data_IF_450675204261
#
_entry.id   IF_450675204261
#
_cell.length_a   1.000
_cell.length_b   1.000
_cell.length_c   1.000
_cell.angle_alpha   90.00
_cell.angle_beta   90.00
_cell.angle_gamma   90.00
#
_symmetry.space_group_name_H-M   'P 1'
#
loop_
_entity.id
_entity.type
_entity.pdbx_description
1 polymer ?
#
# COMPACT_ATOMS: atom_id res chain seq x y z
N UNK A 1 -55.66 -10.36 2.40
CA UNK A 1 -54.26 -10.44 2.05
C UNK A 1 -54.03 -8.99 1.46
N UNK A 2 -53.61 -8.29 3.13
CA UNK A 2 -53.47 -6.96 2.44
C UNK A 2 -51.74 -6.60 2.01
N UNK A 3 -51.48 -6.62 1.06
CA UNK A 3 -50.14 -6.27 0.35
C UNK A 3 -50.14 -4.65 1.03
N UNK A 4 -49.16 -4.60 1.86
CA UNK A 4 -48.53 -3.38 2.32
C UNK A 4 -47.34 -3.23 1.42
N UNK A 5 -48.14 -1.99 0.07
CA UNK A 5 -47.41 -1.40 -0.98
C UNK A 5 -46.67 -0.06 -0.03
N UNK A 6 -45.33 -0.28 0.07
CA UNK A 6 -45.12 1.01 0.62
C UNK A 6 -44.76 2.02 -0.40
N UNK A 7 -45.96 2.81 -0.44
CA UNK A 7 -46.71 3.56 -1.37
C UNK A 7 -45.54 5.01 -1.63
N UNK A 8 -44.15 5.22 -2.27
CA UNK A 8 -43.29 6.12 -2.14
C UNK A 8 -44.32 6.82 -3.43
N UNK A 9 -45.06 6.89 -3.80
CA UNK A 9 -45.88 7.89 -4.66
C UNK A 9 -46.71 8.94 -3.61
N UNK A 10 -47.56 8.56 -2.85
CA UNK A 10 -48.01 8.81 -1.72
C UNK A 10 -47.09 10.12 -0.91
N UNK A 11 -45.99 10.36 -0.72
CA UNK A 11 -45.29 10.74 -0.14
C UNK A 11 -45.06 12.48 -0.87
N UNK A 12 -44.79 13.44 -0.23
CA UNK A 12 -44.71 14.79 -0.14
C UNK A 12 -43.00 14.61 -1.36
N UNK A 13 -42.95 15.82 -2.48
CA UNK A 13 -41.53 15.76 -3.01
C UNK A 13 -40.65 15.78 -2.42
N UNK A 14 -40.44 16.74 -1.43
CA UNK A 14 -39.40 17.13 -0.62
C UNK A 14 -39.31 15.91 0.48
N UNK A 15 -39.99 14.95 1.08
CA UNK A 15 -39.72 13.39 1.40
C UNK A 15 -38.93 12.56 0.04
N UNK A 16 -39.32 12.34 -0.98
CA UNK A 16 -38.78 11.69 -2.01
C UNK A 16 -37.27 12.31 -2.39
N UNK A 17 -36.83 13.44 -2.58
CA UNK A 17 -35.95 13.86 -2.84
C UNK A 17 -34.58 13.81 -1.60
N UNK A 18 -35.39 14.09 -0.02
CA UNK A 18 -34.19 13.83 0.90
C UNK A 18 -34.12 12.13 1.00
N UNK A 19 -34.68 11.46 0.65
CA UNK A 19 -35.01 9.72 0.55
C UNK A 19 -33.89 9.56 -1.25
N UNK A 20 -34.26 10.09 -1.88
CA UNK A 20 -33.35 10.04 -2.91
C UNK A 20 -31.86 10.15 -2.93
N UNK A 21 -31.79 11.32 -2.41
CA UNK A 21 -30.32 12.31 -1.48
C UNK A 21 -29.80 11.16 -0.55
N UNK A 22 -29.80 10.78 -0.06
CA UNK A 22 -29.88 9.68 1.14
C UNK A 22 -29.06 8.39 0.63
N UNK A 23 -29.61 7.57 -0.04
CA UNK A 23 -29.38 6.78 -1.10
C UNK A 23 -28.04 7.35 -1.92
N UNK A 24 -28.77 8.10 -2.39
CA UNK A 24 -27.06 8.63 -3.40
C UNK A 24 -26.10 8.53 -2.66
N UNK A 25 -26.21 9.68 -1.52
CA UNK A 25 -25.24 9.32 -0.69
C UNK A 25 -24.21 7.96 -0.33
N UNK A 26 -25.10 6.90 0.18
CA UNK A 26 -24.91 5.43 0.53
C UNK A 26 -24.04 4.93 -0.72
N UNK A 27 -25.21 5.18 -1.67
CA UNK A 27 -24.01 4.58 -3.08
C UNK A 27 -22.80 5.08 -3.27
N UNK A 28 -22.40 6.41 -3.29
CA UNK A 28 -21.16 6.99 -3.10
C UNK A 28 -20.12 6.41 -2.35
N UNK A 29 -20.59 6.54 -0.80
CA UNK A 29 -19.81 5.65 -0.31
C UNK A 29 -19.10 4.25 -0.38
N UNK A 30 -20.40 3.54 -0.97
CA UNK A 30 -20.26 2.25 -1.38
C UNK A 30 -19.06 2.33 -2.45
N UNK A 31 -19.33 2.99 -3.86
CA UNK A 31 -18.31 2.87 -4.52
C UNK A 31 -16.87 3.42 -4.21
N UNK A 32 -16.71 4.29 -3.32
CA UNK A 32 -15.48 4.80 -2.73
C UNK A 32 -14.72 3.29 -2.32
N UNK A 33 -15.91 3.01 -1.65
CA UNK A 33 -15.23 1.41 -0.17
C UNK A 33 -14.64 0.56 -1.58
N UNK A 34 -15.52 0.44 -2.43
CA UNK A 34 -15.29 -0.83 -3.15
C UNK A 34 -13.74 -0.72 -4.24
N UNK A 35 -13.59 0.42 -4.52
CA UNK A 35 -12.59 0.66 -5.21
C UNK A 35 -11.53 1.10 -4.55
N UNK A 36 -11.28 1.29 -3.03
CA UNK A 36 -10.09 0.73 -2.55
C UNK A 36 -10.01 -0.13 -2.43
N UNK A 37 -11.17 -0.94 -1.74
CA UNK A 37 -10.82 -2.66 -1.95
C UNK A 37 -10.49 -3.51 -2.99
N UNK A 38 -11.08 -3.18 -4.33
CA UNK A 38 -10.67 -3.45 -5.73
C UNK A 38 -8.81 -3.24 -5.68
N UNK A 39 -8.33 -1.62 -5.12
CA UNK A 39 -6.99 -1.73 -5.74
C UNK A 39 -5.83 -2.22 -4.35
N UNK A 40 -6.46 -2.92 -3.08
CA UNK A 40 -5.75 -3.45 -2.05
C UNK A 40 -4.67 -4.25 -2.43
N UNK A 41 -5.36 -5.50 -2.89
CA UNK A 41 -4.24 -7.05 -3.72
C UNK A 41 -3.75 -6.55 -4.60
N UNK A 42 -3.35 -5.40 -5.48
CA UNK A 42 -2.90 -5.40 -6.66
C UNK A 42 -1.72 -4.51 -6.16
N UNK A 43 -1.96 -3.60 -5.04
CA UNK A 43 -0.55 -3.09 -4.31
C UNK A 43 -0.04 -3.92 -3.73
N UNK A 44 -0.52 -5.44 -2.39
CA UNK A 44 -0.05 -6.46 -1.96
C UNK A 44 0.80 -7.28 -2.87
N UNK A 45 0.32 -7.63 -4.41
CA UNK A 45 0.88 -7.77 -5.43
C UNK A 45 2.50 -7.24 -5.78
N UNK A 46 2.21 -6.34 -5.86
CA UNK A 46 3.72 -5.78 -6.11
C UNK A 46 4.44 -5.65 -5.28
N UNK A 47 4.56 -5.70 -3.61
CA UNK A 47 5.14 -5.91 -2.42
C UNK A 47 6.04 -6.98 -2.57
N UNK A 48 4.83 -7.96 -2.94
CA UNK A 48 5.15 -9.84 -2.81
C UNK A 48 6.16 -9.90 -3.91
N UNK A 49 5.63 -9.33 -5.30
CA UNK A 49 6.74 -9.34 -6.31
C UNK A 49 8.21 -8.87 -5.76
N UNK A 50 8.42 -7.84 -4.91
CA UNK A 50 9.85 -7.85 -3.95
C UNK A 50 9.94 -8.29 -3.63
N UNK A 51 9.53 -8.77 -2.52
CA UNK A 51 9.82 -10.00 -1.18
C UNK A 51 10.04 -10.97 -2.22
N UNK A 52 9.27 -11.35 -2.98
CA UNK A 52 9.90 -12.75 -4.02
C UNK A 52 11.21 -12.37 -4.42
N UNK A 53 11.65 -11.02 -5.10
CA UNK A 53 13.03 -10.90 -5.38
C UNK A 53 14.04 -10.94 -4.00
N UNK A 54 13.77 -10.72 -2.97
CA UNK A 54 14.82 -10.48 -2.10
C UNK A 54 14.72 -12.07 -1.18
N UNK A 55 14.07 -13.09 -1.92
CA UNK A 55 14.19 -14.53 -1.33
C UNK A 55 15.25 -15.24 -1.17
N UNK A 56 16.25 -14.35 -2.27
CA UNK A 56 17.77 -14.93 -2.40
C UNK A 56 18.42 -14.92 -1.00
N UNK A 57 18.09 -13.49 -0.19
CA UNK A 57 18.86 -13.34 1.12
C UNK A 57 17.97 -13.01 2.16
N UNK A 58 16.89 -14.42 1.93
CA UNK A 58 15.81 -14.42 3.16
C UNK A 58 16.67 -14.52 4.11
N UNK A 59 17.78 -15.62 4.38
CA UNK A 59 18.56 -16.39 5.44
C UNK A 59 19.21 -15.06 6.25
N UNK A 60 19.16 -13.86 5.79
CA UNK A 60 19.75 -12.85 6.55
C UNK A 60 18.52 -11.89 7.29
N UNK A 61 17.49 -12.27 6.85
CA UNK A 61 16.57 -11.50 7.93
C UNK A 61 16.19 -11.53 9.01
N UNK A 62 16.28 -10.71 9.91
CA UNK A 62 16.00 -10.70 11.13
C UNK A 62 14.52 -10.41 11.74
N UNK A 63 14.20 -9.76 10.90
CA UNK A 63 12.50 -9.43 11.20
C UNK A 63 11.63 -8.74 9.65
N UNK A 64 10.25 -8.96 9.76
CA UNK A 64 9.42 -8.45 8.81
C UNK A 64 8.16 -8.21 9.57
N UNK A 65 7.85 -6.76 8.70
CA UNK A 65 6.62 -6.24 9.20
C UNK A 65 5.98 -5.61 8.25
N UNK A 66 4.57 -5.99 7.81
CA UNK A 66 3.35 -5.43 7.06
C UNK A 66 2.56 -4.39 7.93
N UNK A 67 2.70 -3.02 7.38
CA UNK A 67 1.85 -2.13 7.94
C UNK A 67 1.19 -1.32 6.88
N UNK A 68 0.10 -0.58 7.54
CA UNK A 68 -0.31 0.87 6.59
C UNK A 68 0.21 2.13 6.85
N UNK A 69 0.18 3.08 6.42
CA UNK A 69 1.03 4.18 6.52
C UNK A 69 0.19 5.61 5.60
N UNK A 70 0.40 6.78 5.80
CA UNK A 70 -0.33 8.42 4.32
C UNK A 70 -1.31 7.90 4.91
N UNK A 71 -2.27 9.11 4.64
CA UNK A 71 -3.21 10.03 4.99
C UNK A 71 -4.38 8.54 4.70
N UNK A 72 -5.38 8.24 5.56
CA UNK A 72 -6.56 7.67 5.97
C UNK A 72 -6.05 5.77 5.44
N UNK A 73 -4.50 5.15 5.76
CA UNK A 73 -3.83 4.39 5.63
C UNK A 73 -3.92 3.81 4.39
N UNK A 74 -3.80 4.61 3.58
CA UNK A 74 -3.89 3.91 1.63
C UNK A 74 -2.86 3.23 1.14
N UNK A 75 -0.97 3.92 2.17
CA UNK A 75 0.08 3.38 1.51
C UNK A 75 -0.01 1.97 2.23
N UNK A 76 0.78 1.02 1.49
CA UNK A 76 1.10 -0.59 2.20
C UNK A 76 2.78 -0.79 2.18
N UNK A 77 3.16 -0.43 3.68
CA UNK A 77 4.29 -0.41 3.53
C UNK A 77 5.06 -2.16 4.13
N UNK A 78 5.93 -3.21 3.62
CA UNK A 78 7.03 -4.04 3.78
C UNK A 78 8.19 -3.58 4.50
N UNK A 79 8.43 -3.51 6.00
CA UNK A 79 10.19 -3.42 6.34
C UNK A 79 10.38 -4.71 6.67
N UNK A 80 11.39 -4.69 6.15
CA UNK A 80 12.28 -5.53 6.47
C UNK A 80 13.57 -5.36 7.12
N UNK A 81 14.13 -5.89 8.28
CA UNK A 81 15.16 -5.56 8.78
C UNK A 81 16.36 -6.77 8.41
N UNK A 82 17.59 -6.33 8.47
CA UNK A 82 19.02 -7.73 7.82
C UNK A 82 19.40 -7.62 8.53
N UNK A 83 20.41 -8.58 8.69
CA UNK A 83 21.98 -8.72 9.78
C UNK A 83 22.45 -8.89 8.17
N UNK A 84 24.47 -8.63 8.32
CA UNK A 84 24.99 -9.04 7.89
C UNK A 84 24.97 -8.90 6.31
N UNK A 85 24.20 -7.57 5.86
CA UNK A 85 24.03 -7.24 4.40
C UNK A 85 24.35 -5.87 4.04
N UNK A 86 25.19 -5.19 2.61
CA UNK A 86 24.81 -4.51 2.51
C UNK A 86 23.72 -3.35 1.61
N UNK A 87 23.83 -2.07 1.61
CA UNK A 87 23.04 -1.52 0.54
C UNK A 87 23.27 -1.91 -0.99
N UNK A 88 24.30 -2.27 -1.26
CA UNK A 88 24.87 -2.61 -2.61
C UNK A 88 24.19 -3.69 -3.10
N UNK A 89 24.75 -5.00 -2.00
CA UNK A 89 23.69 -6.60 -1.92
C UNK A 89 22.27 -5.97 -2.81
N UNK A 90 21.49 -5.40 -1.71
CA UNK A 90 20.28 -4.97 -2.60
C UNK A 90 19.79 -4.58 -3.56
N UNK A 91 20.59 -3.49 -3.77
CA UNK A 91 20.96 -2.44 -4.94
C UNK A 91 20.97 -3.91 -6.32
N UNK A 92 21.96 -4.45 -6.01
CA UNK A 92 22.06 -5.29 -6.57
C UNK A 92 21.40 -6.48 -6.82
N UNK A 93 20.26 -6.89 -6.06
CA UNK A 93 19.57 -7.95 -6.66
C UNK A 93 18.31 -6.81 -6.77
N UNK A 94 18.14 -5.91 -6.87
CA UNK A 94 16.98 -4.80 -7.50
C UNK A 94 17.56 -4.68 -8.68
N UNK A 95 18.73 -4.30 -9.11
CA UNK A 95 18.95 -3.66 -10.39
C UNK A 95 18.54 -4.18 -11.71
N UNK A 96 17.95 -5.56 -11.61
CA UNK A 96 17.17 -6.09 -12.72
C UNK A 96 15.92 -5.61 -13.02
N UNK A 97 15.53 -4.47 -11.76
CA UNK A 97 14.36 -3.73 -12.05
C UNK A 97 15.29 -2.32 -12.27
N UNK A 98 14.23 -1.14 -13.13
CA UNK A 98 14.50 -0.11 -13.44
C UNK A 98 14.20 0.96 -12.10
N UNK A 99 15.11 0.85 -11.03
CA UNK A 99 14.89 1.57 -9.83
C UNK A 99 15.56 2.78 -10.44
N UNK A 100 15.47 3.87 -10.30
CA UNK A 100 16.19 4.90 -10.08
C UNK A 100 16.41 5.61 -8.18
N UNK A 101 17.70 5.03 -7.99
CA UNK A 101 18.63 5.21 -6.74
C UNK A 101 19.05 7.32 -6.37
N UNK A 102 18.55 7.23 -5.43
CA UNK A 102 18.88 8.68 -4.82
C UNK A 102 19.37 8.33 -3.84
N UNK A 103 20.82 8.56 -3.72
CA UNK A 103 21.40 8.85 -2.24
C UNK A 103 21.52 9.93 -1.33
N UNK A 104 20.74 9.78 -0.56
CA UNK A 104 20.39 11.03 -0.37
C UNK A 104 21.44 11.26 1.07
N UNK A 105 21.85 10.48 1.91
CA UNK A 105 23.17 10.30 2.78
C UNK A 105 24.03 8.43 2.73
N UNK A 106 25.57 8.64 3.50
CA UNK A 106 25.61 7.45 3.43
C UNK A 106 25.17 5.90 3.81
N UNK A 107 23.99 6.55 5.30
CA UNK A 107 23.39 5.83 5.66
C UNK A 107 21.56 5.56 5.23
N UNK A 108 21.14 6.62 4.46
CA UNK A 108 19.81 6.61 4.07
C UNK A 108 20.07 6.65 2.45
N UNK A 109 19.43 5.94 1.68
CA UNK A 109 19.01 5.55 0.16
C UNK A 109 17.61 5.27 -0.15
N UNK A 110 17.52 6.28 -1.46
CA UNK A 110 15.93 6.17 -1.93
C UNK A 110 16.18 5.83 -3.33
N UNK A 111 15.46 4.54 -3.32
CA UNK A 111 14.90 3.93 -5.03
C UNK A 111 13.46 4.43 -4.79
N UNK A 112 13.06 4.45 -6.20
CA UNK A 112 11.58 4.11 -6.80
C UNK A 112 11.96 3.56 -8.46
N UNK A 113 10.72 2.96 -8.42
CA UNK A 113 9.99 2.41 -9.25
C UNK A 113 9.22 2.74 -9.47
N UNK A 114 9.52 3.61 -10.68
CA UNK A 114 8.41 4.13 -11.30
C UNK A 114 7.02 3.57 -11.78
N UNK A 115 7.21 1.83 -12.61
CA UNK A 115 6.73 0.80 -13.26
C UNK A 115 5.94 0.37 -11.88
N UNK A 116 6.70 -0.44 -11.00
CA UNK A 116 5.44 -0.97 -10.21
C UNK A 116 4.69 0.12 -9.27
N UNK A 117 5.55 1.58 -9.38
CA UNK A 117 5.18 3.15 -8.09
C UNK A 117 5.19 2.76 -6.90
N UNK A 118 6.64 1.32 -6.55
CA UNK A 118 7.09 1.33 -5.31
C UNK A 118 8.20 1.70 -5.04
N UNK A 119 8.48 2.78 -3.89
CA UNK A 119 9.68 3.40 -3.44
C UNK A 119 9.92 2.44 -2.10
N UNK A 120 11.36 2.41 -2.97
CA UNK A 120 12.71 1.44 -1.94
C UNK A 120 13.04 2.60 -0.82
N UNK A 121 13.26 2.19 -0.02
CA UNK A 121 14.01 3.12 1.30
C UNK A 121 14.94 2.01 1.99
N UNK A 122 16.05 2.69 1.97
CA UNK A 122 17.34 1.95 2.59
C UNK A 122 18.03 2.90 3.62
N UNK A 123 18.17 2.21 4.83
CA UNK A 123 19.08 3.03 6.01
C UNK A 123 19.42 2.05 6.97
N UNK A 124 21.16 2.52 7.56
CA UNK A 124 21.57 1.20 8.19
C UNK A 124 20.98 1.74 9.84
N UNK A 125 20.43 1.29 10.50
CA UNK A 125 20.29 1.21 11.79
C UNK A 125 22.07 1.27 13.00
N UNK A 126 22.20 2.00 12.96
CA UNK A 126 23.58 2.72 13.72
C UNK A 126 23.92 1.32 14.84
N UNK A 127 22.91 1.68 15.66
CA UNK A 127 23.04 1.03 17.10
C UNK A 127 23.49 -0.83 16.72
N UNK A 128 22.66 -0.81 15.69
CA UNK A 128 22.41 -2.92 15.38
C UNK A 128 23.59 -2.86 14.64
N UNK A 129 24.06 -2.02 13.82
CA UNK A 129 24.80 -2.85 11.95
C UNK A 129 23.62 -3.42 10.94
N UNK A 130 22.46 -3.36 11.72
CA UNK A 130 21.46 -3.77 10.09
C UNK A 130 20.96 -2.70 9.59
N UNK A 131 21.05 -3.31 8.16
CA UNK A 131 20.27 -2.77 6.99
C UNK A 131 18.29 -2.86 7.01
N UNK A 132 17.63 -1.78 7.39
CA UNK A 132 16.36 -1.98 7.43
C UNK A 132 16.10 -1.21 5.63
N UNK A 133 14.80 -2.41 5.72
CA UNK A 133 14.67 -2.07 4.06
C UNK A 133 13.19 -1.51 4.22
N UNK A 134 12.40 -0.69 3.25
CA UNK A 134 11.28 -0.03 3.56
C UNK A 134 10.91 -0.19 2.10
N UNK A 135 9.70 -1.07 1.98
CA UNK A 135 8.95 -1.06 0.75
C UNK A 135 7.69 -0.43 0.44
N UNK A 136 7.69 1.13 0.26
CA UNK A 136 6.27 1.38 0.63
C UNK A 136 5.72 1.50 -1.40
N UNK A 137 4.22 1.03 -1.50
CA UNK A 137 3.42 1.02 -2.19
C UNK A 137 1.97 2.03 -2.21
N UNK A 138 2.59 3.05 -2.59
CA UNK A 138 1.46 4.35 -3.12
C UNK A 138 0.23 3.96 -3.48
N UNK A 139 -1.26 4.45 -3.34
CA UNK A 139 -2.55 4.74 -3.79
C UNK A 139 -2.59 5.56 -4.81
#
# INVERSE_FOLDING_TARGET
>A
MNKSYFKLSSLPFAVKFYVGFALFGFLLIGLVSLHAYIKRPEQMQSLQLYEQKLEDISSKKVSEEYYASGRAYQNNNLKITYDSITFDDIKRILSKENVEWNEISKNYIVGKDFKADVTIVLYNEIASKQVILILERRN
#
